data_IF_055553892187
#
_entry.id   IF_055553892187
#
_cell.length_a   1.000
_cell.length_b   1.000
_cell.length_c   1.000
_cell.angle_alpha   90.00
_cell.angle_beta   90.00
_cell.angle_gamma   90.00
#
_symmetry.space_group_name_H-M   'P 1'
#
loop_
_entity.id
_entity.type
_entity.pdbx_description
1 polymer ?
#
# COMPACT_ATOMS: atom_id res chain seq x y z
N UNK A 1 -7.47 5.06 13.69
CA UNK A 1 -6.45 4.62 13.25
C UNK A 1 -6.59 5.45 12.02
N UNK A 2 -7.41 5.77 11.08
CA UNK A 2 -7.60 6.76 9.76
C UNK A 2 -7.19 8.12 10.04
N UNK A 3 -7.98 8.64 11.17
CA UNK A 3 -7.39 10.43 11.67
C UNK A 3 -6.10 10.37 11.49
N UNK A 4 -5.13 9.40 12.41
CA UNK A 4 -3.96 9.89 12.47
C UNK A 4 -3.17 9.69 11.30
N UNK A 5 -3.24 8.43 10.40
CA UNK A 5 -2.47 8.03 9.22
C UNK A 5 -2.90 8.87 8.07
N UNK A 6 -3.75 9.36 7.59
CA UNK A 6 -4.08 10.31 6.45
C UNK A 6 -3.26 11.91 6.56
N UNK A 7 -2.84 12.66 7.50
CA UNK A 7 -1.81 13.51 7.37
C UNK A 7 -0.57 13.12 6.62
N UNK A 8 -0.21 11.73 6.42
CA UNK A 8 0.94 11.32 6.21
C UNK A 8 0.54 10.42 4.53
N UNK A 9 -0.38 9.61 4.68
CA UNK A 9 -1.29 9.28 3.01
C UNK A 9 -1.49 10.40 1.90
N UNK A 10 -2.39 11.01 2.49
CA UNK A 10 -2.64 12.43 1.32
C UNK A 10 -1.46 12.43 0.70
N UNK A 11 -0.49 13.31 1.73
CA UNK A 11 1.01 13.80 0.76
C UNK A 11 2.05 13.29 -0.26
N UNK A 12 2.07 11.64 0.59
CA UNK A 12 2.66 10.34 0.10
C UNK A 12 1.78 10.41 -1.31
N UNK A 13 0.38 10.06 -1.46
CA UNK A 13 0.11 10.37 -2.59
C UNK A 13 0.20 10.90 -3.65
N UNK A 14 0.11 12.29 -3.16
CA UNK A 14 0.56 13.58 -4.21
C UNK A 14 1.83 13.85 -4.23
N UNK A 15 2.98 12.43 -4.19
CA UNK A 15 4.88 12.86 -4.50
C UNK A 15 5.00 14.16 -3.36
N UNK A 16 4.24 14.43 -2.48
CA UNK A 16 5.36 15.25 -1.41
C UNK A 16 5.99 14.78 -0.48
N UNK A 17 6.27 13.31 -0.54
CA UNK A 17 7.13 12.91 0.56
C UNK A 17 8.00 12.24 -0.05
N UNK A 18 9.29 12.68 0.64
CA UNK A 18 10.63 12.33 0.42
C UNK A 18 11.42 12.28 1.86
N UNK A 19 12.32 10.96 1.78
CA UNK A 19 12.86 10.45 3.12
C UNK A 19 12.03 10.86 4.12
N UNK A 20 11.26 10.19 4.70
CA UNK A 20 10.00 10.17 5.33
C UNK A 20 9.66 11.43 5.82
N UNK A 21 10.04 12.38 5.38
CA UNK A 21 9.45 13.67 5.39
C UNK A 21 8.38 14.19 4.80
N UNK A 22 7.71 14.85 4.96
CA UNK A 22 6.30 15.68 3.70
C UNK A 22 6.78 17.12 3.52
N UNK A 23 6.61 17.66 2.24
CA UNK A 23 6.89 18.57 2.14
C UNK A 23 5.61 19.33 1.67
N UNK A 24 5.59 21.02 1.61
CA UNK A 24 4.53 21.38 0.74
C UNK A 24 4.90 21.21 -1.28
N UNK A 25 5.62 21.17 -1.12
CA UNK A 25 6.23 20.95 -3.10
C UNK A 25 5.78 19.52 -3.47
N UNK A 26 5.70 19.59 -4.36
CA UNK A 26 5.88 18.08 -5.25
C UNK A 26 7.52 17.66 -5.27
N UNK A 27 7.86 16.39 -5.06
CA UNK A 27 9.56 16.14 -4.29
C UNK A 27 9.49 14.32 -5.56
N UNK A 28 8.34 13.60 -6.29
CA UNK A 28 8.40 12.95 -6.85
C UNK A 28 7.24 13.06 -7.85
N UNK A 29 6.69 12.31 -8.69
CA UNK A 29 5.84 12.32 -9.44
C UNK A 29 4.83 12.19 -8.47
N UNK A 30 2.87 12.26 -8.67
CA UNK A 30 1.78 12.01 -7.58
C UNK A 30 1.60 11.15 -8.40
N UNK A 31 0.40 10.56 -7.87
CA UNK A 31 -0.15 9.37 -8.10
C UNK A 31 -1.11 9.70 -9.81
N UNK A 32 -0.90 8.46 -10.68
CA UNK A 32 -1.01 8.81 -12.21
C UNK A 32 -1.24 7.92 -12.77
N UNK A 33 -2.04 7.80 -13.97
CA UNK A 33 -2.41 6.41 -14.95
C UNK A 33 -3.08 5.22 -13.98
N UNK A 34 -2.75 4.22 -14.85
CA UNK A 34 -2.80 2.64 -14.04
C UNK A 34 -2.49 2.72 -12.94
N UNK A 35 -3.23 2.60 -11.76
CA UNK A 35 -2.96 2.05 -10.20
C UNK A 35 -3.76 0.53 -9.72
N UNK A 36 -2.71 0.14 -9.11
CA UNK A 36 -3.21 -1.15 -7.71
C UNK A 36 -3.13 -0.52 -6.57
N UNK A 37 -4.34 -0.15 -6.16
CA UNK A 37 -4.45 -0.34 -4.49
C UNK A 37 -4.93 -1.50 -4.11
N UNK A 38 -3.65 -2.15 -3.45
CA UNK A 38 -3.54 -3.64 -2.85
C UNK A 38 -4.29 -3.47 -1.19
N UNK A 39 -5.37 -4.37 -1.20
CA UNK A 39 -6.00 -4.69 0.33
C UNK A 39 -6.61 -2.98 0.53
N UNK A 40 -7.51 -2.91 -0.24
CA UNK A 40 -8.57 -1.88 -0.17
C UNK A 40 -9.49 -1.79 0.85
N UNK A 41 -9.32 -3.28 1.66
CA UNK A 41 -10.37 -3.61 2.52
C UNK A 41 -11.87 -2.86 2.17
N UNK A 42 -12.57 -2.23 3.07
CA UNK A 42 -13.95 -1.49 2.89
C UNK A 42 -13.67 -0.04 2.45
N UNK A 43 -12.72 0.60 1.92
CA UNK A 43 -12.74 1.23 1.23
C UNK A 43 -11.66 2.54 2.50
N UNK A 44 -11.37 2.24 3.46
CA UNK A 44 -10.75 3.16 4.51
C UNK A 44 -10.51 4.34 3.67
N UNK A 45 -9.63 4.18 2.74
CA UNK A 45 -8.77 5.41 1.83
C UNK A 45 -9.44 5.77 0.74
N UNK A 46 -10.73 5.73 0.90
CA UNK A 46 -11.64 5.98 -0.11
C UNK A 46 -11.59 7.63 -0.30
N UNK A 47 -11.42 8.00 0.88
CA UNK A 47 -11.67 9.76 0.82
C UNK A 47 -10.28 10.56 0.59
N UNK A 48 -9.13 9.79 0.80
CA UNK A 48 -7.88 10.46 0.75
C UNK A 48 -7.68 10.04 -0.63
N UNK A 49 -7.96 8.63 -1.25
CA UNK A 49 -8.04 9.25 -3.19
C UNK A 49 -8.89 9.68 -4.28
N UNK A 50 -10.28 10.40 -3.40
CA UNK A 50 -11.10 11.08 -3.67
C UNK A 50 -10.34 12.56 -3.69
N UNK A 51 -9.97 12.87 -2.90
CA UNK A 51 -9.14 14.01 -2.53
C UNK A 51 -7.67 14.39 -3.71
N UNK A 52 -7.23 13.02 -3.68
CA UNK A 52 -5.85 12.91 -4.68
C UNK A 52 -6.61 13.09 -6.20
N UNK A 53 -7.60 12.27 -6.41
CA UNK A 53 -8.14 12.14 -8.09
C UNK A 53 -8.33 13.57 -7.98
N UNK A 54 -8.71 14.29 -7.50
CA UNK A 54 -9.36 15.67 -7.88
C UNK A 54 -7.88 16.48 -8.37
N UNK A 55 -6.93 16.68 -8.13
CA UNK A 55 -5.95 17.14 -8.08
C UNK A 55 -4.79 16.81 -9.53
N UNK A 56 -5.22 15.47 -9.87
CA UNK A 56 -4.67 14.32 -10.97
C UNK A 56 -4.95 15.44 -12.39
N UNK A 57 -3.70 15.38 -13.17
CA UNK A 57 -3.67 16.02 -14.38
C UNK A 57 -3.67 15.09 -15.59
N UNK A 58 -4.31 14.40 -15.68
CA UNK A 58 -4.65 13.34 -16.83
C UNK A 58 -5.19 11.87 -16.32
N UNK A 59 -4.95 11.07 -17.59
CA UNK A 59 -5.76 9.46 -17.09
C UNK A 59 -5.11 9.30 -15.39
N UNK A 60 -6.29 8.50 -15.15
CA UNK A 60 -6.51 8.03 -13.83
C UNK A 60 -7.46 6.72 -13.93
N UNK A 61 -6.94 5.61 -13.62
CA UNK A 61 -7.69 4.30 -13.17
C UNK A 61 -7.16 3.83 -12.11
N UNK A 62 -7.84 3.56 -11.05
CA UNK A 62 -7.51 2.71 -10.07
C UNK A 62 -8.07 1.39 -9.68
N UNK A 63 -7.80 0.35 -9.63
CA UNK A 63 -8.30 -0.91 -9.47
C UNK A 63 -7.84 -1.35 -8.09
N UNK A 64 -9.30 -1.68 -7.45
CA UNK A 64 -8.92 -1.73 -5.84
C UNK A 64 -9.07 -3.36 -5.87
N UNK A 65 -8.02 -3.99 -5.08
CA UNK A 65 -7.84 -5.19 -5.10
C UNK A 65 -8.07 -5.85 -3.79
N UNK A 66 -9.26 -6.57 -3.56
CA UNK A 66 -10.10 -7.27 -2.14
C UNK A 66 -10.47 -8.30 -2.40
N UNK A 67 -9.98 -9.44 -1.93
CA UNK A 67 -10.15 -11.17 -2.12
C UNK A 67 -11.54 -11.02 -1.50
N UNK A 68 -11.45 -10.27 -0.25
CA UNK A 68 -12.97 -10.32 0.77
C UNK A 68 -13.78 -9.88 0.37
N UNK A 69 -15.16 -11.23 -0.05
CA UNK A 69 -16.18 -10.47 -0.69
C UNK A 69 -16.84 -9.36 0.38
N UNK A 70 -17.35 -9.30 1.40
CA UNK A 70 -17.78 -8.39 2.64
C UNK A 70 -16.96 -7.17 1.76
N UNK A 71 -15.59 -7.20 2.50
CA UNK A 71 -15.18 -5.45 2.38
C UNK A 71 -14.99 -5.21 0.93
N UNK A 72 -14.94 -5.97 -0.41
CA UNK A 72 -15.13 -5.88 -2.05
C UNK A 72 -16.76 -5.32 -2.01
N UNK A 73 -17.60 -5.70 -1.20
CA UNK A 73 -19.15 -4.94 -1.11
C UNK A 73 -19.13 -4.15 -0.80
N UNK A 74 -18.86 -3.58 0.62
CA UNK A 74 -18.27 -2.45 1.43
C UNK A 74 -17.40 -1.19 0.24
N UNK A 75 -16.42 -1.61 -0.24
CA UNK A 75 -15.70 -0.91 -1.12
C UNK A 75 -16.43 -0.31 -2.50
N UNK A 76 -17.04 -1.07 -2.85
CA UNK A 76 -17.78 -0.42 -4.11
C UNK A 76 -19.31 0.29 -3.62
N UNK A 77 -19.58 0.45 -2.55
CA UNK A 77 -20.73 1.29 -1.45
C UNK A 77 -19.33 2.73 -1.97
N UNK A 78 -18.08 2.60 -1.10
CA UNK A 78 -17.90 3.59 -0.11
C UNK A 78 -17.03 4.27 -1.37
N UNK A 79 -16.53 3.63 -2.09
CA UNK A 79 -15.86 4.38 -3.81
C UNK A 79 -17.33 5.46 -4.34
N UNK A 80 -18.50 4.39 -4.44
CA UNK A 80 -19.46 5.31 -5.27
C UNK A 80 -19.94 6.73 -4.14
N UNK A 81 -20.23 6.57 -3.05
CA UNK A 81 -20.27 7.18 -2.14
C UNK A 81 -19.76 8.59 -1.88
N UNK A 82 -18.43 8.53 -2.58
CA UNK A 82 -17.10 9.32 -2.29
C UNK A 82 -16.83 9.94 -4.08
N UNK A 83 -17.75 9.53 -4.94
CA UNK A 83 -17.91 9.87 -6.72
C UNK A 83 -17.04 9.19 -7.09
N UNK A 84 -15.98 8.21 -7.23
CA UNK A 84 -15.03 7.53 -7.39
C UNK A 84 -15.54 7.11 -8.38
N UNK A 85 -16.76 6.70 -8.77
CA UNK A 85 -17.33 5.32 -9.58
C UNK A 85 -16.77 6.05 -10.94
N UNK A 86 -16.42 6.92 -11.76
CA UNK A 86 -16.07 6.60 -13.16
C UNK A 86 -14.52 6.97 -13.02
N UNK A 87 -13.80 6.20 -11.93
CA UNK A 87 -12.15 5.90 -11.98
C UNK A 87 -11.97 4.91 -11.19
N UNK A 88 -12.90 4.18 -10.39
CA UNK A 88 -12.42 3.50 -9.61
C UNK A 88 -13.41 1.94 -9.96
N UNK A 89 -12.08 0.89 -9.94
CA UNK A 89 -13.39 -0.48 -10.30
C UNK A 89 -12.45 -1.70 -8.76
N UNK A 90 -13.50 -1.86 -8.32
CA UNK A 90 -13.01 -2.93 -7.12
C UNK A 90 -13.23 -4.24 -8.24
N UNK A 91 -12.02 -5.32 -7.77
CA UNK A 91 -11.41 -6.44 -8.29
C UNK A 91 -11.70 -7.53 -6.72
N UNK A 92 -12.51 -8.30 -6.99
CA UNK A 92 -12.67 -9.11 -5.98
C UNK A 92 -12.31 -10.41 -5.60
N UNK A 93 -10.89 -10.04 -5.74
CA UNK A 93 -9.65 -10.99 -5.94
C UNK A 93 -8.86 -11.05 -5.33
N UNK A 94 -7.75 -11.83 -4.94
CA UNK A 94 -6.76 -11.93 -5.01
C UNK A 94 -5.36 -11.54 -5.76
N UNK A 95 -4.31 -11.07 -5.26
CA UNK A 95 -2.95 -10.59 -6.21
C UNK A 95 -2.93 -11.68 -6.97
N UNK A 96 -2.60 -13.22 -6.56
CA UNK A 96 -2.48 -13.85 -7.16
C UNK A 96 -3.59 -14.36 -8.45
N UNK A 97 -4.26 -13.62 -9.05
CA UNK A 97 -5.50 -13.69 -9.99
C UNK A 97 -5.74 -12.56 -10.56
N UNK A 98 -5.02 -11.54 -10.65
CA UNK A 98 -4.29 -10.02 -11.05
C UNK A 98 -4.67 -10.65 -12.79
N UNK A 99 -4.18 -11.85 -13.44
CA UNK A 99 -3.52 -11.54 -14.20
C UNK A 99 -4.61 -12.50 -15.01
N UNK A 100 -5.28 -12.61 -14.39
CA UNK A 100 -6.65 -13.75 -14.91
C UNK A 100 -7.62 -12.82 -15.17
N UNK A 101 -7.76 -12.55 -16.12
CA UNK A 101 -9.28 -11.60 -16.93
C UNK A 101 -10.65 -12.30 -16.55
N UNK A 102 -10.71 -13.86 -16.66
CA UNK A 102 -12.27 -14.35 -16.03
C UNK A 102 -12.18 -14.06 -14.75
N UNK A 103 -11.62 -13.87 -13.55
CA UNK A 103 -11.79 -13.76 -12.51
C UNK A 103 -11.85 -12.29 -12.42
N UNK A 104 -10.79 -11.53 -12.85
CA UNK A 104 -11.57 -10.12 -12.81
C UNK A 104 -11.99 -9.22 -13.44
N UNK A 105 -12.64 -9.57 -14.74
CA UNK A 105 -13.20 -9.04 -15.93
C UNK A 105 -12.21 -7.97 -16.27
N UNK A 106 -11.35 -7.66 -16.33
CA UNK A 106 -9.92 -7.07 -16.99
C UNK A 106 -9.00 -7.93 -17.12
N UNK A 107 -7.87 -7.32 -18.40
CA UNK A 107 -6.89 -7.72 -18.19
C UNK A 107 -5.63 -6.60 -17.74
N UNK A 108 -5.29 -6.89 -16.55
CA UNK A 108 -3.93 -6.28 -16.04
C UNK A 108 -2.62 -6.86 -16.32
N UNK A 109 -2.11 -6.68 -17.38
CA UNK A 109 -1.02 -7.83 -18.07
C UNK A 109 0.45 -6.68 -16.58
N UNK A 110 1.13 -7.84 -17.01
CA UNK A 110 2.84 -7.73 -16.58
C UNK A 110 3.30 -6.54 -17.39
N UNK A 111 3.88 -5.47 -16.16
CA UNK A 111 4.78 -4.49 -16.74
C UNK A 111 3.85 -3.50 -17.59
N UNK A 112 2.51 -3.36 -17.04
CA UNK A 112 1.56 -2.62 -17.64
C UNK A 112 0.86 -1.52 -16.51
N UNK A 113 1.33 -1.58 -15.12
CA UNK A 113 0.97 -0.85 -13.92
C UNK A 113 1.47 0.61 -14.01
N UNK A 114 1.13 1.14 -14.00
CA UNK A 114 2.00 2.83 -13.74
C UNK A 114 2.29 2.83 -12.10
N UNK A 115 1.55 2.44 -11.45
CA UNK A 115 1.64 3.15 -9.76
C UNK A 115 0.86 1.65 -9.10
N UNK A 116 1.45 1.22 -8.04
CA UNK A 116 1.03 0.47 -6.80
C UNK A 116 1.31 1.17 -5.51
N UNK A 117 -0.22 0.71 -5.20
CA UNK A 117 -0.54 1.17 -3.34
C UNK A 117 -0.34 0.80 -2.13
N UNK A 118 -0.02 0.47 -1.48
CA UNK A 118 -0.05 -0.48 -0.12
C UNK A 118 0.14 0.39 1.04
N UNK A 119 -1.16 0.05 1.57
CA UNK A 119 -1.12 1.30 2.75
C UNK A 119 -1.87 0.19 4.09
N UNK A 120 -0.89 -0.21 4.91
CA UNK A 120 -1.24 -0.85 6.11
C UNK A 120 -1.68 -2.45 5.59
N UNK A 121 -1.26 -2.80 4.46
CA UNK A 121 -2.24 -4.11 4.35
C UNK A 121 -0.71 -5.63 3.72
N UNK A 122 0.19 -5.27 3.86
CA UNK A 122 0.87 -6.13 3.08
C UNK A 122 1.49 -7.20 4.70
N UNK A 123 1.19 -6.40 5.72
CA UNK A 123 1.36 -7.38 6.80
C UNK A 123 0.74 -8.41 7.21
N UNK A 124 -0.70 -8.63 6.59
CA UNK A 124 -2.04 -9.32 6.22
C UNK A 124 -1.70 -10.39 4.79
N UNK A 125 -0.91 -10.12 4.25
CA UNK A 125 -0.98 -10.79 3.03
C UNK A 125 -0.08 -12.20 3.05
N UNK A 126 -0.59 -13.44 2.63
CA UNK A 126 -0.25 -14.11 2.62
C UNK A 126 0.93 -14.24 2.13
N UNK A 127 2.18 -15.43 1.98
CA UNK A 127 3.21 -15.33 1.30
C UNK A 127 3.62 -14.16 0.86
N UNK A 128 4.34 -13.26 1.45
CA UNK A 128 4.44 -11.46 1.24
C UNK A 128 5.59 -11.32 0.33
N UNK A 129 6.20 -11.85 0.81
CA UNK A 129 7.42 -12.00 -0.65
C UNK A 129 7.46 -12.13 -2.10
N UNK A 130 6.55 -13.15 -1.98
CA UNK A 130 5.96 -14.13 -3.52
C UNK A 130 4.94 -12.81 -3.96
N UNK A 131 3.87 -12.42 -3.13
CA UNK A 131 2.84 -11.46 -3.74
C UNK A 131 3.86 -10.18 -3.81
N UNK A 132 4.29 -9.68 -3.37
CA UNK A 132 5.31 -8.22 -3.29
C UNK A 132 6.06 -8.71 -4.97
N UNK A 133 6.90 -10.05 -5.08
CA UNK A 133 7.26 -9.92 -6.39
C UNK A 133 6.51 -10.08 -7.19
N UNK A 134 4.98 -10.40 -7.49
CA UNK A 134 4.35 -10.52 -8.02
C UNK A 134 3.53 -8.96 -8.60
N UNK A 135 3.04 -8.27 -6.97
CA UNK A 135 3.07 -7.05 -7.83
C UNK A 135 4.43 -5.92 -8.19
N UNK A 136 5.28 -6.14 -7.85
CA UNK A 136 6.79 -5.66 -9.03
C UNK A 136 6.54 -6.40 -10.45
N UNK A 137 6.57 -7.49 -10.56
CA UNK A 137 5.91 -7.95 -12.18
C UNK A 137 4.72 -6.78 -12.76
N UNK A 138 3.98 -6.44 -12.29
CA UNK A 138 2.83 -5.81 -12.89
C UNK A 138 3.06 -4.74 -13.21
N UNK A 139 4.22 -3.77 -12.12
CA UNK A 139 4.77 -2.43 -13.14
C UNK A 139 5.64 -2.10 -13.76
N UNK A 140 5.28 -1.30 -14.55
CA UNK A 140 6.18 -0.86 -15.42
C UNK A 140 7.24 -0.38 -15.32
N UNK A 141 8.22 -0.10 -16.16
CA UNK A 141 9.63 0.25 -15.89
C UNK A 141 9.58 1.81 -16.25
N UNK A 142 10.21 2.95 -14.93
CA UNK A 142 9.62 3.91 -14.32
C UNK A 142 8.32 3.59 -13.44
N UNK A 143 7.45 2.63 -13.29
CA UNK A 143 6.39 2.41 -12.41
C UNK A 143 6.83 2.71 -11.02
N UNK A 144 5.80 3.46 -10.42
CA UNK A 144 5.72 3.85 -8.95
C UNK A 144 5.10 3.36 -7.86
N UNK A 145 5.99 2.52 -6.45
CA UNK A 145 4.91 1.88 -5.27
C UNK A 145 5.07 2.80 -4.31
N UNK A 146 3.50 3.47 -4.27
CA UNK A 146 3.93 3.97 -3.03
C UNK A 146 2.94 3.01 -1.73
N UNK A 147 4.23 3.19 -0.95
CA UNK A 147 4.43 2.47 0.68
C UNK A 147 4.08 3.12 1.75
N UNK A 148 2.82 2.75 2.30
CA UNK A 148 2.92 2.94 3.87
C UNK A 148 2.63 1.98 4.66
N UNK A 149 3.45 1.63 5.10
CA UNK A 149 3.47 0.09 5.97
C UNK A 149 3.37 -0.07 7.64
N UNK A 150 3.50 -1.16 8.29
CA UNK A 150 3.66 -1.06 9.73
C UNK A 150 5.04 -2.39 9.35
N UNK A 151 6.39 -2.04 10.20
CA UNK A 151 7.18 -3.41 9.68
C UNK A 151 7.55 -3.52 11.13
N UNK A 152 8.23 -4.64 11.24
CA UNK A 152 9.15 -5.62 12.37
C UNK A 152 10.18 -4.57 12.89
N UNK A 153 9.74 -3.70 14.45
CA UNK A 153 10.99 -3.64 14.98
C UNK A 153 12.36 -3.83 14.51
N UNK A 154 13.29 -3.19 15.14
CA UNK A 154 14.32 -3.30 14.62
C UNK A 154 15.17 -4.22 15.97
N UNK A 155 16.14 -5.40 15.37
CA UNK A 155 16.28 -6.72 16.51
C UNK A 155 17.64 -5.99 17.50
N UNK A 156 18.20 -4.61 17.10
CA UNK A 156 18.74 -4.03 18.40
C UNK A 156 17.68 -3.17 19.17
N UNK A 157 16.82 -2.87 18.88
CA UNK A 157 16.05 -2.69 20.25
C UNK A 157 15.35 -3.72 20.82
N UNK A 158 16.32 -4.08 21.47
CA UNK A 158 15.97 -6.10 22.28
C UNK A 158 14.61 -5.90 22.65
N UNK A 159 14.39 -4.97 23.87
CA UNK A 159 12.93 -5.33 24.71
C UNK A 159 11.78 -4.72 23.68
N UNK A 160 11.47 -4.03 23.09
CA UNK A 160 10.53 -3.75 22.02
C UNK A 160 10.24 -4.64 20.97
N UNK A 161 11.44 -5.08 20.28
CA UNK A 161 11.57 -6.37 19.49
C UNK A 161 10.89 -7.33 20.02
N UNK A 162 11.28 -8.13 21.28
CA UNK A 162 10.65 -9.01 22.20
C UNK A 162 9.12 -8.38 22.76
N UNK A 163 8.87 -7.78 23.48
CA UNK A 163 7.35 -7.12 23.10
C UNK A 163 6.93 -7.44 21.85
N UNK A 164 6.89 -6.90 20.61
CA UNK A 164 6.31 -7.06 19.93
C UNK A 164 6.11 -8.47 19.26
N UNK A 165 7.28 -9.43 19.12
CA UNK A 165 7.44 -10.52 18.71
C UNK A 165 5.97 -11.79 19.98
N UNK A 166 6.17 -11.45 21.14
CA UNK A 166 5.28 -11.71 22.22
C UNK A 166 3.71 -11.39 21.93
N UNK A 167 3.67 -9.86 21.66
CA UNK A 167 2.66 -9.73 21.32
C UNK A 167 1.95 -10.15 19.72
N UNK A 168 2.93 -10.17 18.69
CA UNK A 168 2.50 -11.08 17.76
C UNK A 168 1.54 -12.69 18.06
N UNK A 169 2.16 -13.79 18.67
CA UNK A 169 1.75 -14.31 19.10
C UNK A 169 0.21 -14.65 19.50
N UNK A 170 -0.31 -12.91 20.21
CA UNK A 170 -1.88 -13.56 19.97
C UNK A 170 -2.63 -12.60 19.02
N UNK A 171 -2.01 -11.86 18.40
CA UNK A 171 -2.44 -11.15 17.46
C UNK A 171 -2.61 -11.56 16.15
N UNK A 172 -1.90 -12.94 15.89
CA UNK A 172 -1.83 -13.64 14.50
C UNK A 172 -3.45 -14.54 15.22
N UNK A 173 -3.47 -15.23 16.24
CA UNK A 173 -4.79 -15.82 16.46
C UNK A 173 -5.97 -14.67 16.34
N UNK A 174 -6.04 -13.34 16.76
CA UNK A 174 -7.49 -12.61 16.79
C UNK A 174 -7.73 -12.21 15.48
N UNK A 175 -6.16 -11.53 14.52
CA UNK A 175 -6.54 -10.88 13.42
C UNK A 175 -5.99 -11.71 12.66
N UNK A 176 -5.91 -12.84 12.47
CA UNK A 176 -6.12 -13.82 11.27
C UNK A 176 -4.73 -13.58 10.54
N UNK A 177 -4.43 -13.62 9.66
CA UNK A 177 -2.64 -13.41 8.59
C UNK A 177 -2.39 -12.16 8.93
N UNK A 178 -2.87 -11.56 9.83
CA UNK A 178 -1.70 -10.12 9.92
C UNK A 178 -0.57 -10.79 11.00
N UNK A 179 0.58 -10.15 10.88
CA UNK A 179 1.77 -10.43 11.62
C UNK A 179 2.18 -9.18 11.89
N UNK A 180 2.37 -8.44 12.98
CA UNK A 180 3.36 -7.99 13.80
C UNK A 180 5.01 -7.87 13.61
N UNK A 181 5.48 -8.89 13.05
CA UNK A 181 6.42 -9.30 12.60
C UNK A 181 7.07 -9.03 11.22
N UNK A 182 5.79 -8.73 10.33
CA UNK A 182 6.40 -8.70 8.73
C UNK A 182 7.66 -7.57 9.07
N UNK A 183 8.48 -7.88 8.54
CA UNK A 183 9.76 -7.27 7.90
C UNK A 183 9.41 -6.33 6.47
N UNK A 184 8.69 -5.73 5.74
CA UNK A 184 8.40 -5.04 4.95
C UNK A 184 9.10 -4.50 3.93
N UNK A 185 9.86 -3.77 4.79
CA UNK A 185 10.79 -2.48 4.85
C UNK A 185 12.21 -3.30 4.08
N UNK A 186 12.54 -4.44 5.05
CA UNK A 186 13.84 -5.56 4.11
C UNK A 186 13.24 -6.22 3.11
N UNK A 187 11.65 -6.81 3.08
CA UNK A 187 11.63 -7.56 1.79
C UNK A 187 11.41 -7.07 0.66
N UNK A 188 10.70 -5.52 0.68
CA UNK A 188 10.58 -4.75 -0.14
C UNK A 188 11.95 -4.35 -1.36
N UNK A 189 13.01 -3.92 -0.31
CA UNK A 189 14.42 -3.78 -0.64
C UNK A 189 14.99 -5.20 -1.65
N UNK A 190 14.43 -6.36 -1.55
CA UNK A 190 15.07 -7.63 -2.33
C UNK A 190 14.27 -8.03 -3.16
N UNK A 191 12.36 -7.76 -3.50
CA UNK A 191 11.65 -8.15 -4.57
C UNK A 191 12.07 -7.63 -6.01
N UNK A 192 13.05 -6.83 -5.97
CA UNK A 192 13.69 -6.68 -7.46
C UNK A 192 14.21 -5.40 -7.73
N UNK A 193 15.15 -5.08 -8.77
CA UNK A 193 15.99 -3.95 -9.05
C UNK A 193 15.19 -2.22 -9.43
N UNK A 194 15.67 -1.90 -7.89
CA UNK A 194 14.86 -0.29 -7.74
C UNK A 194 15.59 0.89 -8.87
N UNK A 195 15.26 1.65 -9.36
CA UNK A 195 15.99 2.57 -9.67
C UNK A 195 16.33 3.72 -9.05
N UNK A 196 15.23 3.47 -7.99
CA UNK A 196 15.08 4.46 -6.75
C UNK A 196 14.22 4.19 -5.37
N UNK A 197 14.72 3.78 -4.23
CA UNK A 197 14.44 3.00 -3.36
C UNK A 197 14.87 4.32 -2.31
N UNK A 198 13.20 5.06 -2.36
CA UNK A 198 13.03 6.18 -0.78
C UNK A 198 12.12 5.32 -0.33
N UNK A 199 12.56 5.16 1.13
CA UNK A 199 11.42 4.50 2.20
C UNK A 199 12.32 4.74 3.72
N UNK A 200 11.52 5.31 3.94
CA UNK A 200 11.92 5.45 5.34
C UNK A 200 10.94 5.71 7.03
N UNK A 201 11.70 5.84 7.97
CA UNK A 201 10.61 6.05 9.01
C UNK A 201 10.01 7.57 8.99
N UNK A 202 8.44 7.61 9.03
CA UNK A 202 8.26 9.23 8.72
C UNK A 202 8.56 9.99 10.18
N UNK A 203 9.05 11.29 9.85
CA UNK A 203 9.47 12.11 10.54
C UNK A 203 8.81 12.61 12.23
N UNK A 204 9.54 12.81 12.97
CA UNK A 204 8.51 12.66 14.20
C UNK A 204 7.67 11.08 14.94
N UNK A 205 8.18 9.91 14.20
CA UNK A 205 7.58 8.70 14.56
C UNK A 205 8.78 8.70 15.75
N UNK A 206 9.03 8.56 17.04
CA UNK A 206 9.28 7.85 17.90
C UNK A 206 10.35 6.52 17.91
N UNK A 207 11.54 5.82 17.61
CA UNK A 207 12.60 5.14 17.59
C UNK A 207 11.81 3.60 17.95
N UNK A 208 10.92 4.13 19.36
CA UNK A 208 10.77 3.45 20.16
C UNK A 208 9.00 2.46 20.18
N UNK A 209 7.97 2.97 19.05
CA UNK A 209 7.26 2.73 18.67
C UNK A 209 6.88 0.80 18.15
N UNK A 210 6.42 0.36 19.47
CA UNK A 210 6.14 -1.05 19.20
C UNK A 210 5.61 -1.84 17.92
N UNK A 211 5.23 -0.74 16.95
CA UNK A 211 4.64 -1.35 15.53
C UNK A 211 5.50 0.11 14.32
N UNK A 212 5.86 0.36 14.35
CA UNK A 212 6.63 1.09 13.63
C UNK A 212 6.51 1.17 11.99
N UNK A 213 6.50 2.12 11.39
CA UNK A 213 5.25 2.51 9.79
C UNK A 213 6.57 2.53 9.55
N UNK A 214 6.67 3.16 7.83
CA UNK A 214 7.88 3.47 6.96
C UNK A 214 6.85 3.98 5.81
N UNK A 215 7.19 5.00 5.38
CA UNK A 215 6.42 5.84 4.43
C UNK A 215 7.35 6.25 3.16
N UNK A 216 6.99 5.93 1.92
CA UNK A 216 7.97 6.52 0.82
C UNK A 216 7.72 6.08 -0.73
N UNK A 217 8.49 6.33 -1.88
CA UNK A 217 7.96 5.88 -2.95
C UNK A 217 9.34 4.88 -3.24
N UNK A 218 8.91 4.20 -4.03
CA UNK A 218 9.99 3.01 -4.87
C UNK A 218 9.76 3.37 -6.39
N UNK A 219 11.14 3.41 -6.87
CA UNK A 219 10.88 3.26 -8.69
C UNK A 219 11.49 2.70 -9.23
N UNK A 220 10.52 1.52 -10.14
CA UNK A 220 11.23 0.97 -10.50
C UNK A 220 11.79 0.65 -12.19
#
# INVERSE_FOLDING_TARGET
MKKRSMPRVLPLLQGRVRHGQIYDEVRCAPLSGTVLEVGAGSGMWADVLATVTEGVKGPLKIYGVEPNPYSAAALRKRTRDVGLDGVYEVLPVGIEKLGDPTATGVRVAPGSVDCVVTIQCLCSIPEPEKNARLLYNYLKKGGRWYVYEHIKVDDNLAAISWFQALTNKIWTKVMGTCSLCCPTDKMLAKIGDWEEFDLALPAGQPLYEPAPRVMGVLTK
#
